data_IF_543548702474
#
_entry.id   IF_543548702474
#
_cell.length_a   1.000
_cell.length_b   1.000
_cell.length_c   1.000
_cell.angle_alpha   90.00
_cell.angle_beta   90.00
_cell.angle_gamma   90.00
#
_symmetry.space_group_name_H-M   'P 1'
#
loop_
_entity.id
_entity.type
_entity.pdbx_description
1 polymer ?
#
# COMPACT_ATOMS: atom_id res chain seq x y z
N UNK A 1 3.62 27.16 -14.51
CA UNK A 1 2.60 26.41 -13.29
C UNK A 1 3.83 25.74 -12.70
N UNK A 2 4.06 25.94 -11.41
CA UNK A 2 4.91 25.36 -10.52
C UNK A 2 4.99 23.69 -10.50
N UNK A 3 5.72 22.94 -10.87
CA UNK A 3 5.42 21.35 -10.69
C UNK A 3 5.76 21.37 -9.25
N UNK A 4 4.98 20.81 -8.30
CA UNK A 4 5.26 20.31 -7.26
C UNK A 4 6.60 19.39 -6.95
N UNK A 5 7.74 19.68 -6.83
CA UNK A 5 8.62 18.86 -6.61
C UNK A 5 8.89 17.58 -6.04
N UNK A 6 7.85 17.54 -4.79
CA UNK A 6 7.26 16.93 -4.13
C UNK A 6 6.24 16.12 -3.46
N UNK A 7 5.34 15.04 -3.40
CA UNK A 7 4.20 15.04 -3.41
C UNK A 7 4.05 13.84 -2.55
N UNK A 8 3.47 13.78 -1.80
CA UNK A 8 3.45 13.34 -0.54
C UNK A 8 2.38 11.92 -1.27
N UNK A 9 2.86 10.05 -0.83
CA UNK A 9 1.56 8.99 -1.03
C UNK A 9 0.59 9.33 -0.68
N UNK A 10 -0.88 9.21 -1.76
CA UNK A 10 -1.74 8.55 -0.99
C UNK A 10 -1.60 6.94 -1.51
N UNK A 11 -2.51 6.07 0.32
CA UNK A 11 -2.06 4.86 0.83
C UNK A 11 -3.53 3.71 0.91
N UNK A 12 -3.83 3.51 -0.15
CA UNK A 12 -5.15 2.72 0.05
C UNK A 12 -4.79 0.83 0.01
N UNK A 13 -5.21 0.58 1.24
CA UNK A 13 -5.26 -0.93 2.08
C UNK A 13 -6.72 -1.28 1.64
N UNK A 14 -6.84 -3.04 0.71
CA UNK A 14 -8.22 -3.06 0.49
C UNK A 14 -7.61 -4.73 -0.27
N UNK A 15 -8.81 -5.53 0.07
CA UNK A 15 -8.96 -6.70 -0.26
C UNK A 15 -9.30 -6.71 -1.69
N UNK A 16 -8.61 -7.96 -2.91
CA UNK A 16 -9.26 -7.71 -4.01
C UNK A 16 -10.33 -7.95 -4.26
N UNK A 17 -11.78 -8.79 -3.61
CA UNK A 17 -12.49 -9.74 -3.64
C UNK A 17 -12.87 -9.10 -2.20
N UNK A 18 -14.17 -9.51 -2.29
CA UNK A 18 -15.13 -9.34 -0.83
C UNK A 18 -14.85 -9.88 0.25
N UNK A 19 -14.22 -9.31 1.44
CA UNK A 19 -13.45 -9.83 2.19
C UNK A 19 -14.35 -11.17 3.40
N UNK A 20 -14.19 -12.23 2.89
CA UNK A 20 -15.04 -13.15 3.64
C UNK A 20 -13.72 -14.08 4.80
N UNK A 21 -14.45 -14.35 5.95
CA UNK A 21 -13.32 -15.19 6.65
C UNK A 21 -13.24 -16.48 6.46
N UNK A 22 -11.52 -16.76 6.59
CA UNK A 22 -11.44 -18.46 6.25
C UNK A 22 -11.75 -18.87 4.79
N UNK A 23 -11.89 -17.53 3.54
CA UNK A 23 -11.21 -17.73 2.03
C UNK A 23 -10.65 -17.09 1.59
N UNK A 24 -9.83 -17.88 0.76
CA UNK A 24 -8.27 -17.26 0.25
C UNK A 24 -8.68 -16.09 -0.83
N UNK A 25 -7.69 -14.66 -0.29
CA UNK A 25 -8.29 -13.76 -0.79
C UNK A 25 -6.73 -13.05 -1.08
N UNK A 26 -6.24 -11.68 -1.97
CA UNK A 26 -5.31 -11.15 -2.25
C UNK A 26 -5.69 -10.12 -1.21
N UNK A 27 -4.65 -9.32 -0.50
CA UNK A 27 -4.30 -8.02 -0.16
C UNK A 27 -3.43 -6.93 -0.55
N UNK A 28 -4.23 -5.80 -0.89
CA UNK A 28 -3.36 -4.90 -1.66
C UNK A 28 -3.20 -3.78 -0.98
N UNK A 29 -1.94 -3.25 -1.08
CA UNK A 29 -1.41 -2.05 -0.61
C UNK A 29 -1.47 -0.89 -2.30
N UNK A 30 -1.97 -0.13 -2.50
CA UNK A 30 -1.99 0.64 -3.71
C UNK A 30 -1.88 2.18 -3.56
N UNK A 31 -0.60 2.36 -3.94
CA UNK A 31 0.66 3.57 -3.48
C UNK A 31 0.25 4.77 -4.70
N UNK A 32 -0.28 5.81 -4.43
CA UNK A 32 -0.13 6.80 -5.76
C UNK A 32 0.07 8.06 -5.17
N UNK A 33 0.29 9.37 -6.63
CA UNK A 33 0.24 10.55 -6.34
C UNK A 33 1.45 10.94 -5.48
N UNK A 34 2.26 10.48 -5.49
CA UNK A 34 3.96 10.49 -5.06
C UNK A 34 4.75 11.23 -5.95
N UNK A 35 6.05 11.56 -5.42
CA UNK A 35 6.79 12.29 -5.93
C UNK A 35 8.43 12.41 -5.05
N UNK A 36 9.06 12.29 -5.02
CA UNK A 36 10.21 11.83 -6.62
C UNK A 36 9.85 9.59 -6.01
N UNK A 37 10.37 9.31 -7.02
CA UNK A 37 9.72 7.61 -7.06
C UNK A 37 10.52 6.96 -6.33
N UNK A 38 11.56 7.40 -5.80
CA UNK A 38 12.35 6.62 -4.54
C UNK A 38 10.83 6.09 -3.49
N UNK A 39 10.24 5.12 -2.72
CA UNK A 39 10.22 4.62 -2.04
C UNK A 39 9.82 3.38 -1.37
N UNK A 40 9.53 3.10 0.30
CA UNK A 40 9.69 1.76 0.68
C UNK A 40 8.30 1.36 0.82
N UNK A 41 7.68 0.15 0.73
CA UNK A 41 6.44 -0.03 1.46
C UNK A 41 6.29 -1.41 1.50
N UNK A 42 5.50 -1.50 2.59
CA UNK A 42 5.75 -2.80 3.27
C UNK A 42 4.28 -2.90 3.83
N UNK A 43 3.82 -4.72 3.35
CA UNK A 43 2.41 -5.04 3.84
C UNK A 43 2.96 -5.79 5.21
N UNK A 44 2.16 -5.66 6.33
CA UNK A 44 2.03 -6.19 7.91
C UNK A 44 1.30 -6.77 8.02
N UNK A 45 1.67 -8.11 8.37
CA UNK A 45 1.21 -9.20 9.49
C UNK A 45 0.77 -8.46 11.04
N UNK A 46 0.16 -8.16 11.57
CA UNK A 46 0.50 -8.30 13.03
C UNK A 46 1.11 -7.36 13.61
N UNK A 47 1.71 -6.11 12.90
CA UNK A 47 2.84 -5.28 12.75
C UNK A 47 4.13 -6.03 12.41
N UNK A 48 4.28 -7.13 11.40
CA UNK A 48 5.35 -7.61 11.05
C UNK A 48 5.64 -7.80 9.68
N UNK A 49 6.69 -7.56 9.00
CA UNK A 49 6.35 -7.63 7.97
C UNK A 49 6.29 -9.18 6.88
N UNK A 50 5.25 -8.92 5.96
CA UNK A 50 5.03 -9.88 5.05
C UNK A 50 5.93 -9.92 4.00
N UNK A 51 6.64 -11.32 4.08
CA UNK A 51 8.26 -11.34 3.14
C UNK A 51 7.60 -11.83 1.63
N UNK A 52 6.46 -12.52 1.55
CA UNK A 52 6.38 -13.26 0.61
C UNK A 52 5.17 -12.05 0.02
N UNK A 53 5.74 -10.82 -0.39
CA UNK A 53 5.43 -10.08 -1.38
C UNK A 53 5.21 -9.77 -3.16
N UNK A 54 4.28 -9.76 -3.83
CA UNK A 54 4.73 -9.35 -5.33
C UNK A 54 4.12 -7.52 -5.49
N UNK A 55 5.39 -7.25 -6.63
CA UNK A 55 4.81 -5.42 -6.39
C UNK A 55 5.02 -5.29 -8.31
N UNK A 56 3.92 -4.23 -8.78
CA UNK A 56 3.78 -3.92 -9.74
C UNK A 56 5.57 -3.15 -10.58
N UNK A 57 5.57 -2.89 -11.85
CA UNK A 57 6.11 -2.01 -12.27
C UNK A 57 6.17 -0.87 -11.86
N UNK A 58 7.05 -0.07 -11.61
CA UNK A 58 6.94 1.33 -11.11
C UNK A 58 5.92 2.20 -12.49
N UNK A 59 5.37 2.98 -12.50
CA UNK A 59 4.30 3.81 -13.69
C UNK A 59 3.86 4.90 -12.87
N UNK A 60 3.63 5.61 -13.95
CA UNK A 60 3.54 7.26 -13.36
C UNK A 60 2.29 7.63 -14.46
N UNK A 61 1.70 8.92 -14.10
CA UNK A 61 0.04 9.65 -14.36
C UNK A 61 0.54 10.52 -15.28
N UNK A 62 -0.45 11.44 -15.83
CA UNK A 62 0.26 12.17 -16.70
C UNK A 62 0.80 13.77 -15.87
N UNK A 63 0.42 13.85 -14.99
CA UNK A 63 0.86 14.83 -13.69
C UNK A 63 2.08 14.28 -13.70
N UNK A 64 2.81 13.82 -13.57
CA UNK A 64 4.26 12.65 -13.27
C UNK A 64 4.34 12.45 -12.05
N UNK A 65 3.59 11.93 -11.35
CA UNK A 65 3.07 11.30 -9.93
C UNK A 65 3.49 10.07 -10.09
N UNK A 66 3.79 9.70 -9.27
CA UNK A 66 4.30 7.83 -9.35
C UNK A 66 2.98 7.01 -8.65
N UNK A 67 2.97 5.69 -9.67
CA UNK A 67 2.18 4.90 -8.55
C UNK A 67 2.87 3.42 -8.61
N UNK A 68 2.48 2.61 -7.05
CA UNK A 68 3.19 0.78 -7.44
C UNK A 68 1.51 0.48 -6.44
N UNK A 69 1.39 -0.83 -7.26
CA UNK A 69 0.65 -1.61 -6.56
C UNK A 69 1.71 -3.15 -5.57
N UNK A 70 1.39 -3.11 -4.54
CA UNK A 70 2.31 -4.02 -3.55
C UNK A 70 1.16 -5.13 -2.93
N UNK A 71 1.14 -6.44 -3.56
CA UNK A 71 0.39 -7.19 -2.72
C UNK A 71 0.66 -8.88 -2.82
N UNK A 72 0.08 -9.58 -1.51
CA UNK A 72 0.18 -10.78 -1.70
C UNK A 72 -1.23 -11.90 -1.43
N UNK A 73 -1.11 -13.09 -1.03
CA UNK A 73 -2.23 -13.77 -0.93
C UNK A 73 -2.28 -13.57 0.61
N UNK A 74 -3.68 -13.65 1.12
CA UNK A 74 -3.90 -13.79 2.49
C UNK A 74 -5.44 -13.91 2.62
N UNK A 75 -5.49 -14.73 3.91
CA UNK A 75 -7.16 -15.24 4.17
C UNK A 75 -7.38 -14.58 5.53
N UNK A 76 -8.45 -13.44 5.23
CA UNK A 76 -9.20 -12.52 6.28
C UNK A 76 -9.50 -13.82 7.83
N UNK A 77 -9.36 -12.96 8.82
CA UNK A 77 -10.13 -13.54 10.00
C UNK A 77 -9.85 -12.26 10.96
N UNK A 78 -10.81 -12.88 12.12
CA UNK A 78 -11.12 -11.25 13.00
C UNK A 78 -9.59 -11.02 14.20
N UNK A 79 -8.99 -12.00 14.23
CA UNK A 79 -7.88 -12.07 14.96
C UNK A 79 -6.77 -11.25 14.15
N UNK A 80 -6.24 -11.19 12.98
CA UNK A 80 -5.48 -10.95 12.13
C UNK A 80 -5.57 -9.51 12.07
N UNK A 81 -4.63 -8.44 12.06
CA UNK A 81 -3.99 -7.19 11.65
C UNK A 81 -3.66 -7.16 10.72
N UNK A 82 -4.15 -6.61 9.60
CA UNK A 82 -3.12 -6.12 8.26
C UNK A 82 -3.24 -4.71 7.63
N UNK A 83 -2.23 -4.15 7.64
CA UNK A 83 -1.26 -2.81 7.18
C UNK A 83 -0.47 -2.59 6.33
N UNK A 84 -0.42 -1.16 5.44
CA UNK A 84 0.36 -1.12 4.99
C UNK A 84 1.68 0.01 5.12
N UNK A 85 2.90 -0.37 5.32
CA UNK A 85 3.68 1.14 6.00
C UNK A 85 4.49 1.65 4.88
N UNK A 86 4.44 2.71 4.66
CA UNK A 86 5.25 3.29 3.61
C UNK A 86 6.18 4.45 4.17
N UNK A 87 7.56 4.12 3.79
CA UNK A 87 8.54 5.34 4.16
C UNK A 87 8.62 6.46 2.55
N UNK A 88 8.55 7.77 2.54
CA UNK A 88 8.81 8.19 1.78
C UNK A 88 9.22 9.66 1.85
N UNK A 89 9.75 10.75 1.64
CA UNK A 89 11.04 12.02 2.01
C UNK A 89 9.82 13.18 2.12
N UNK A 90 8.73 13.08 1.75
CA UNK A 90 7.70 13.78 2.36
C UNK A 90 7.20 13.77 3.72
N UNK A 91 7.49 12.24 3.85
CA UNK A 91 6.55 11.92 5.34
C UNK A 91 7.63 12.25 6.31
N UNK A 92 7.49 13.10 7.53
CA UNK A 92 8.06 13.31 8.44
C UNK A 92 8.89 11.45 9.40
N UNK A 93 7.51 10.96 9.40
CA UNK A 93 7.61 9.15 9.60
C UNK A 93 7.17 8.54 8.97
N UNK A 94 6.81 7.46 8.97
CA UNK A 94 6.45 6.33 8.17
C UNK A 94 5.01 6.68 8.21
N UNK A 95 4.15 6.24 6.80
CA UNK A 95 2.83 6.19 7.40
C UNK A 95 1.98 4.83 7.55
N UNK A 96 1.56 4.26 8.25
CA UNK A 96 0.76 2.96 8.23
C UNK A 96 -0.60 3.29 8.08
N UNK A 97 -1.28 2.67 7.46
CA UNK A 97 -2.30 2.44 7.04
C UNK A 97 -3.34 0.96 7.22
N UNK A 98 -4.20 0.69 7.95
CA UNK A 98 -4.62 -0.63 8.10
C UNK A 98 -5.54 -0.78 7.04
N UNK A 99 -5.89 -1.96 6.79
CA UNK A 99 -7.27 -2.89 5.86
C UNK A 99 -7.78 -2.51 6.60
N UNK A 100 -9.10 -2.31 6.16
CA UNK A 100 -10.56 -1.95 6.66
C UNK A 100 -11.35 -2.76 5.57
N UNK A 101 -12.18 -4.15 6.56
CA UNK A 101 -13.19 -4.90 5.19
C UNK A 101 -14.26 -3.89 4.36
N UNK A 102 -14.64 -2.78 5.23
CA UNK A 102 -15.64 -2.68 5.02
C UNK A 102 -15.32 -1.14 3.49
N UNK A 103 -14.11 -1.16 3.32
CA UNK A 103 -13.55 -0.22 2.40
C UNK A 103 -13.25 -0.78 0.97
#
# INVERSE_FOLDING_TARGET
KQRKRYCAPNVQVYSRHPAENGKPNFLNCYVSGFHPPQIDIELLKNGVKIENVEQSDLSFNKDWSFYLLVHTEFTPNDKDEYSCRVKHVTLKEPMTVKWDRDY
#
